data_IF_929004511924
#
_entry.id   IF_929004511924
#
_cell.length_a   1.000
_cell.length_b   1.000
_cell.length_c   1.000
_cell.angle_alpha   90.00
_cell.angle_beta   90.00
_cell.angle_gamma   90.00
#
_symmetry.space_group_name_H-M   'P 1'
#
loop_
_entity.id
_entity.type
_entity.pdbx_description
1 polymer ?
#
# COMPACT_ATOMS: atom_id res chain seq x y z
N UNK A 1 47.30 15.40 11.58
CA UNK A 1 48.50 15.42 10.99
C UNK A 1 49.16 14.28 12.09
N UNK A 2 50.00 13.13 11.23
CA UNK A 2 50.09 12.11 12.39
C UNK A 2 51.40 12.66 12.97
N UNK A 3 51.96 11.94 13.77
CA UNK A 3 53.09 12.17 15.63
C UNK A 3 54.07 11.87 14.37
N UNK A 4 54.00 11.32 13.22
CA UNK A 4 55.60 10.71 12.42
C UNK A 4 55.90 11.92 11.94
N UNK A 5 55.12 12.74 11.23
CA UNK A 5 55.29 13.50 10.40
C UNK A 5 55.97 15.39 10.84
N UNK A 6 55.72 15.47 12.09
CA UNK A 6 56.31 16.33 13.31
C UNK A 6 57.49 15.71 13.33
N UNK A 7 57.90 14.75 14.05
CA UNK A 7 59.04 14.21 14.11
C UNK A 7 60.33 14.08 13.66
N UNK A 8 59.74 14.31 11.83
CA UNK A 8 60.81 14.28 10.58
C UNK A 8 60.70 15.85 10.68
N UNK A 9 59.60 16.69 10.76
CA UNK A 9 59.75 18.14 10.53
C UNK A 9 61.04 18.61 11.50
N UNK A 10 60.53 18.34 12.88
CA UNK A 10 61.52 18.59 14.13
C UNK A 10 63.17 18.34 13.87
N UNK A 11 63.06 16.82 13.50
CA UNK A 11 64.39 16.21 12.97
C UNK A 11 65.21 17.02 12.54
N UNK A 12 64.79 17.35 10.97
CA UNK A 12 65.14 18.28 10.07
C UNK A 12 65.33 19.19 10.20
N UNK A 13 65.02 20.57 10.89
CA UNK A 13 65.30 21.69 11.57
C UNK A 13 65.96 21.91 12.20
N UNK A 14 66.43 20.88 13.51
CA UNK A 14 67.27 20.48 14.52
C UNK A 14 69.03 20.31 13.88
N UNK A 15 68.57 19.49 12.58
CA UNK A 15 69.88 18.92 12.11
C UNK A 15 70.57 20.14 11.12
N UNK A 16 69.34 21.11 10.33
CA UNK A 16 70.11 22.51 9.96
C UNK A 16 70.23 23.04 10.99
N UNK A 17 69.72 23.47 12.11
CA UNK A 17 70.45 24.45 12.75
C UNK A 17 71.52 24.44 13.66
N UNK A 18 71.79 22.99 13.83
CA UNK A 18 72.90 21.93 14.38
C UNK A 18 74.30 22.25 13.43
N UNK A 19 73.91 22.09 11.61
CA UNK A 19 74.78 22.13 11.59
C UNK A 19 75.27 23.79 10.30
N UNK A 20 74.26 24.55 11.00
CA UNK A 20 74.75 25.92 11.13
C UNK A 20 75.53 26.69 12.42
N UNK A 21 75.42 26.12 13.08
CA UNK A 21 75.89 26.55 15.07
C UNK A 21 76.80 25.97 15.14
N UNK A 22 76.85 24.87 14.83
CA UNK A 22 78.52 23.67 15.48
C UNK A 22 79.65 24.16 14.28
N UNK A 23 79.65 24.17 13.32
CA UNK A 23 80.78 24.04 12.38
C UNK A 23 81.46 25.65 12.96
N UNK A 24 80.99 26.79 12.71
CA UNK A 24 81.52 28.06 12.87
C UNK A 24 81.80 28.12 14.08
N UNK A 25 81.28 27.47 15.31
CA UNK A 25 81.56 27.60 16.50
C UNK A 25 82.74 26.87 17.20
N UNK A 26 83.04 25.61 16.36
CA UNK A 26 84.21 24.50 16.60
C UNK A 26 85.80 24.83 15.93
N UNK A 27 85.17 25.32 14.74
CA UNK A 27 86.36 25.91 13.86
C UNK A 27 87.17 27.24 13.58
N UNK A 28 86.61 28.23 14.73
CA UNK A 28 87.10 29.70 14.32
C UNK A 28 88.92 29.48 14.67
N UNK A 29 89.58 29.44 13.66
CA UNK A 29 90.87 29.86 13.46
C UNK A 29 91.19 29.92 12.57
N UNK A 30 92.21 30.44 11.55
CA UNK A 30 92.54 30.92 10.31
C UNK A 30 92.52 29.45 9.90
N UNK A 31 92.37 30.09 8.24
CA UNK A 31 91.60 28.66 7.44
C UNK A 31 92.17 26.95 7.37
N UNK A 32 91.79 26.28 8.32
CA UNK A 32 92.77 25.01 7.76
C UNK A 32 92.31 24.55 6.70
N UNK A 33 93.08 23.34 6.15
CA UNK A 33 92.91 22.81 4.65
C UNK A 33 91.24 21.75 4.58
N UNK A 34 91.22 21.32 5.72
CA UNK A 34 89.70 20.91 5.54
C UNK A 34 88.45 21.58 5.71
N UNK A 35 88.52 22.70 6.08
CA UNK A 35 87.56 23.45 5.84
C UNK A 35 87.26 23.88 4.28
N UNK A 36 88.01 24.68 3.69
CA UNK A 36 88.96 24.61 2.24
C UNK A 36 88.25 23.40 1.63
N UNK A 37 88.32 21.87 1.79
CA UNK A 37 88.04 20.86 1.32
C UNK A 37 86.37 20.64 1.05
N UNK A 38 85.63 21.40 2.74
CA UNK A 38 84.42 21.07 2.97
C UNK A 38 83.42 22.03 2.23
N UNK A 39 84.34 23.56 1.53
CA UNK A 39 83.79 25.02 1.26
C UNK A 39 83.71 24.32 -0.40
N UNK A 40 84.72 23.56 -1.24
CA UNK A 40 84.42 23.12 -2.35
C UNK A 40 83.44 21.63 -2.47
N UNK A 41 83.40 20.76 -2.08
CA UNK A 41 82.80 19.43 -1.67
C UNK A 41 80.98 20.13 -1.43
N UNK A 42 81.01 20.95 -0.77
CA UNK A 42 79.47 21.67 -0.26
C UNK A 42 78.40 21.37 -0.97
N UNK A 43 78.38 21.63 -2.89
CA UNK A 43 77.91 21.52 -3.78
C UNK A 43 77.22 20.23 -4.01
N UNK A 44 78.32 19.44 -3.59
CA UNK A 44 78.58 17.77 -4.10
C UNK A 44 77.90 17.04 -2.92
N UNK A 45 77.64 17.51 -1.77
CA UNK A 45 77.66 16.69 -0.68
C UNK A 45 75.71 17.71 -0.53
N UNK A 46 75.66 18.53 -0.73
CA UNK A 46 73.97 18.79 -0.61
C UNK A 46 73.65 18.08 -2.25
N UNK A 47 74.01 17.58 -3.77
CA UNK A 47 73.63 17.61 -4.39
C UNK A 47 73.74 15.54 -4.22
N UNK A 48 74.17 15.01 -3.37
CA UNK A 48 73.82 13.68 -2.57
C UNK A 48 72.63 13.66 -1.81
N UNK A 49 72.82 14.23 -1.40
CA UNK A 49 71.82 14.54 0.30
C UNK A 49 70.69 14.96 -0.34
N UNK A 50 70.22 15.63 -1.81
CA UNK A 50 68.60 15.95 -2.69
C UNK A 50 68.78 14.56 -3.08
N UNK A 51 69.58 13.78 -3.71
CA UNK A 51 69.25 12.54 -4.45
C UNK A 51 68.69 11.72 -3.21
N UNK A 52 69.40 11.31 -1.99
CA UNK A 52 68.74 10.67 -0.74
C UNK A 52 67.68 10.87 -0.55
N UNK A 53 67.39 12.49 -0.57
CA UNK A 53 65.85 13.01 -0.24
C UNK A 53 64.68 12.56 -1.04
N UNK A 54 64.94 12.53 -2.56
CA UNK A 54 64.10 12.39 -3.23
C UNK A 54 63.63 10.72 -3.56
N UNK A 55 64.59 10.10 -3.61
CA UNK A 55 64.52 8.44 -3.03
C UNK A 55 63.79 7.91 -1.90
N UNK A 56 64.19 8.80 -0.81
CA UNK A 56 63.36 8.64 0.41
C UNK A 56 61.92 9.23 0.05
N UNK A 57 61.57 10.38 -0.54
CA UNK A 57 60.08 10.53 -0.86
C UNK A 57 59.80 9.85 -2.19
N UNK A 58 59.81 9.44 -2.89
CA UNK A 58 59.42 8.37 -3.95
C UNK A 58 59.53 7.00 -3.48
N UNK A 59 60.06 6.64 -2.64
CA UNK A 59 60.04 4.94 -1.69
C UNK A 59 58.36 5.26 -1.24
N UNK A 60 58.67 6.52 -0.07
CA UNK A 60 57.55 6.65 0.68
C UNK A 60 56.17 6.84 -0.03
N UNK A 61 56.00 7.54 -1.30
CA UNK A 61 55.16 7.69 -2.36
C UNK A 61 54.48 6.09 -2.17
N UNK A 62 55.78 5.30 -2.95
CA UNK A 62 55.28 4.05 -3.37
C UNK A 62 54.39 3.08 -2.41
N UNK A 63 54.78 3.60 -0.89
CA UNK A 63 54.71 2.33 -0.05
C UNK A 63 53.11 3.42 0.84
N UNK A 64 52.79 5.00 0.41
CA UNK A 64 51.65 5.00 0.93
C UNK A 64 50.29 4.66 -0.72
N UNK A 65 50.89 4.92 -1.85
CA UNK A 65 50.00 4.25 -2.93
C UNK A 65 49.59 3.10 -2.77
N UNK A 66 50.67 1.89 -2.42
CA UNK A 66 50.08 0.68 -2.36
C UNK A 66 49.27 0.50 -1.01
N UNK A 67 49.10 1.12 -0.15
CA UNK A 67 48.89 1.27 1.61
C UNK A 67 46.83 1.70 1.15
N UNK A 68 46.83 2.80 -0.07
CA UNK A 68 45.71 3.21 -0.44
C UNK A 68 44.92 2.45 -1.11
N UNK A 69 45.51 1.90 -2.10
CA UNK A 69 45.30 0.59 -2.81
C UNK A 69 44.98 -0.31 -2.45
N UNK A 70 45.46 -1.21 -1.46
CA UNK A 70 44.42 -1.83 -0.78
C UNK A 70 43.39 -1.67 0.39
N UNK A 71 43.45 -0.49 0.71
CA UNK A 71 42.24 0.09 1.39
C UNK A 71 41.14 0.59 0.30
N UNK A 72 41.03 0.93 -0.49
CA UNK A 72 40.23 0.90 -1.44
C UNK A 72 39.69 -0.35 -2.31
N UNK A 73 40.48 -1.32 -2.21
CA UNK A 73 39.98 -2.64 -2.51
C UNK A 73 39.01 -3.55 -1.51
N UNK A 74 39.55 -3.20 -0.34
CA UNK A 74 38.79 -3.60 0.92
C UNK A 74 37.75 -2.97 1.52
N UNK A 75 37.44 -1.09 0.76
CA UNK A 75 36.15 -0.51 0.37
C UNK A 75 35.43 -1.66 -0.17
N UNK A 76 35.62 -1.37 -1.54
CA UNK A 76 35.02 -1.76 -2.50
C UNK A 76 34.48 -3.47 -2.12
N UNK A 77 35.31 -4.17 -1.63
CA UNK A 77 34.30 -6.04 -1.60
C UNK A 77 34.01 -5.52 -0.78
N UNK A 78 34.00 -4.83 1.15
CA UNK A 78 32.88 -4.63 1.95
C UNK A 78 31.95 -4.23 1.30
N UNK A 79 31.73 -3.39 0.17
CA UNK A 79 30.65 -2.18 -0.19
C UNK A 79 30.05 -3.53 -0.89
N UNK A 80 30.32 -4.28 -2.12
CA UNK A 80 29.94 -5.18 -2.72
C UNK A 80 29.35 -6.26 -1.89
N UNK A 81 29.88 -6.80 -0.98
CA UNK A 81 29.18 -7.67 0.32
C UNK A 81 27.61 -6.93 1.00
N UNK A 82 28.12 -5.72 1.44
CA UNK A 82 26.90 -5.15 1.86
C UNK A 82 25.57 -5.07 0.86
N UNK A 83 25.97 -4.63 -0.27
CA UNK A 83 24.91 -4.26 -1.15
C UNK A 83 24.29 -5.95 -1.76
N UNK A 84 24.76 -6.96 -1.36
CA UNK A 84 24.41 -8.01 -1.75
C UNK A 84 23.39 -8.68 -0.87
N UNK A 85 23.92 -8.31 0.46
CA UNK A 85 22.99 -8.22 1.89
C UNK A 85 21.65 -7.78 1.80
N UNK A 86 21.94 -6.33 1.37
CA UNK A 86 20.84 -5.57 1.43
C UNK A 86 20.06 -5.73 0.44
N UNK A 87 20.24 -6.63 -1.01
CA UNK A 87 19.14 -7.22 -1.66
C UNK A 87 18.77 -8.69 -1.52
N UNK A 88 19.40 -9.38 -0.72
CA UNK A 88 19.13 -10.56 -0.10
C UNK A 88 18.05 -10.06 1.15
N UNK A 89 18.04 -9.25 1.87
CA UNK A 89 17.16 -8.99 2.68
C UNK A 89 15.55 -8.47 2.00
N UNK A 90 15.69 -7.41 1.25
CA UNK A 90 14.74 -6.63 0.22
C UNK A 90 14.20 -7.87 0.13
N UNK A 91 14.72 -8.87 -0.77
CA UNK A 91 14.01 -10.11 -1.37
C UNK A 91 13.38 -10.65 -0.27
N UNK A 92 13.82 -11.01 0.41
CA UNK A 92 13.13 -11.94 1.84
C UNK A 92 11.68 -10.68 2.38
N UNK A 93 12.03 -9.46 2.57
CA UNK A 93 10.92 -8.54 2.62
C UNK A 93 9.90 -8.58 1.67
N UNK A 94 10.11 -8.81 0.21
CA UNK A 94 8.92 -8.40 -1.18
C UNK A 94 8.65 -9.99 -0.49
N UNK A 95 8.74 -10.86 -0.56
CA UNK A 95 8.12 -12.46 -0.36
C UNK A 95 7.79 -12.46 0.67
N UNK A 96 7.54 -12.03 2.27
CA UNK A 96 7.07 -12.32 3.15
C UNK A 96 5.87 -11.17 2.62
N UNK A 97 5.80 -10.09 2.10
CA UNK A 97 4.78 -9.00 1.81
C UNK A 97 3.71 -9.84 0.84
N UNK A 98 4.16 -10.29 -0.14
CA UNK A 98 3.41 -11.11 -1.33
C UNK A 98 2.81 -12.24 -0.55
N UNK A 99 3.50 -12.69 0.24
CA UNK A 99 2.94 -13.77 1.58
C UNK A 99 1.55 -13.20 2.20
N UNK A 100 1.66 -12.47 2.60
CA UNK A 100 0.74 -11.95 3.48
C UNK A 100 -0.51 -11.08 2.48
N UNK A 101 0.20 -10.91 1.76
CA UNK A 101 -1.16 -10.21 0.79
C UNK A 101 -2.38 -11.41 0.28
N UNK A 102 -1.61 -12.48 -0.12
CA UNK A 102 -1.52 -13.50 -0.75
C UNK A 102 -3.06 -14.33 0.44
N UNK A 103 -2.58 -14.52 1.56
CA UNK A 103 -3.33 -15.01 2.59
C UNK A 103 -4.73 -14.19 2.75
N UNK A 104 -4.29 -12.57 2.56
CA UNK A 104 -5.26 -11.86 2.68
C UNK A 104 -6.29 -11.95 1.85
N UNK A 105 -5.84 -11.97 0.74
CA UNK A 105 -6.66 -12.33 -1.06
C UNK A 105 -7.58 -13.33 -0.28
N UNK A 106 -6.92 -15.03 -0.23
CA UNK A 106 -7.39 -15.98 0.12
C UNK A 106 -8.11 -16.02 0.64
N UNK A 107 -8.81 -14.97 2.21
CA UNK A 107 -9.22 -14.94 3.31
C UNK A 107 -11.17 -14.18 2.60
N UNK A 108 -10.24 -13.46 1.84
CA UNK A 108 -11.36 -12.63 1.19
C UNK A 108 -12.30 -13.29 0.05
N UNK A 109 -11.68 -14.44 -0.96
CA UNK A 109 -12.23 -14.90 -1.56
C UNK A 109 -12.84 -16.01 -0.96
N UNK A 110 -12.63 -16.44 -0.31
CA UNK A 110 -13.16 -17.83 0.22
C UNK A 110 -13.64 -17.58 1.64
N UNK A 111 -14.72 -18.11 2.29
CA UNK A 111 -15.86 -18.33 1.12
C UNK A 111 -16.70 -17.11 0.24
N UNK A 112 -16.56 -15.80 0.76
CA UNK A 112 -17.63 -15.25 0.64
C UNK A 112 -17.60 -15.00 -1.44
N UNK A 113 -16.40 -14.70 -2.06
CA UNK A 113 -16.40 -15.10 -3.70
C UNK A 113 -18.10 -16.23 -3.80
N UNK A 114 -18.13 -17.27 -3.65
CA UNK A 114 -18.53 -18.23 -3.77
C UNK A 114 -20.03 -17.91 -3.62
N UNK A 115 -20.46 -17.20 -2.03
CA UNK A 115 -21.55 -16.82 -1.72
C UNK A 115 -22.06 -15.30 -2.59
N UNK A 116 -21.09 -14.48 -2.62
CA UNK A 116 -21.89 -13.33 -3.78
C UNK A 116 -22.70 -13.93 -4.48
N UNK A 117 -21.58 -15.06 -5.99
CA UNK A 117 -22.07 -15.51 -6.94
C UNK A 117 -23.50 -15.94 -6.57
N UNK A 118 -23.66 -16.24 -5.55
CA UNK A 118 -24.76 -17.55 -5.17
C UNK A 118 -25.94 -16.98 -5.01
N UNK A 119 -25.92 -15.44 -3.95
CA UNK A 119 -26.57 -14.42 -4.40
C UNK A 119 -27.01 -13.74 -5.48
N UNK A 120 -25.77 -13.25 -6.12
CA UNK A 120 -26.28 -12.91 -7.29
C UNK A 120 -27.02 -13.78 -8.68
N UNK A 121 -26.92 -14.91 -8.30
CA UNK A 121 -27.10 -15.56 -9.06
C UNK A 121 -28.92 -16.02 -8.62
N UNK A 122 -29.17 -16.16 -7.09
CA UNK A 122 -30.15 -15.79 -6.74
C UNK A 122 -31.80 -14.90 -7.03
N UNK A 123 -30.61 -13.48 -7.26
CA UNK A 123 -31.47 -12.64 -7.96
C UNK A 123 -31.54 -12.70 -9.11
N UNK A 124 -30.88 -13.01 -9.62
CA UNK A 124 -30.96 -13.10 -11.39
C UNK A 124 -32.14 -13.93 -11.73
N UNK A 125 -32.51 -15.27 -11.10
CA UNK A 125 -32.85 -16.27 -11.33
C UNK A 125 -34.58 -16.04 -11.07
N UNK A 126 -34.40 -15.25 -9.94
CA UNK A 126 -36.32 -14.05 -9.61
C UNK A 126 -36.64 -13.73 -10.72
N UNK A 127 -35.65 -12.59 -11.26
CA UNK A 127 -36.14 -11.46 -12.35
C UNK A 127 -35.86 -10.12 -11.28
N UNK A 128 -36.67 -9.62 -11.77
CA UNK A 128 -37.51 -8.33 -10.75
C UNK A 128 -38.76 -8.52 -10.03
N UNK A 129 -39.05 -7.81 -8.99
CA UNK A 129 -40.73 -8.09 -8.68
C UNK A 129 -41.35 -6.98 -9.35
N UNK A 130 -42.46 -8.13 -10.15
CA UNK A 130 -43.32 -7.76 -10.91
C UNK A 130 -44.77 -7.55 -10.04
N UNK A 131 -45.84 -6.47 -9.85
CA UNK A 131 -46.80 -6.37 -9.51
C UNK A 131 -47.74 -7.22 -10.09
N UNK A 132 -48.61 -7.71 -8.95
CA UNK A 132 -49.85 -8.91 -9.35
C UNK A 132 -50.79 -8.07 -10.47
N UNK A 133 -51.01 -8.31 -11.18
CA UNK A 133 -52.11 -8.05 -12.12
C UNK A 133 -53.73 -7.42 -11.24
N UNK A 134 -53.22 -6.52 -10.18
CA UNK A 134 -54.37 -5.51 -8.82
C UNK A 134 -55.05 -4.42 -10.03
N UNK A 135 -55.99 -4.30 -9.03
CA UNK A 135 -56.68 -2.76 -9.61
C UNK A 135 -56.77 -1.96 -8.36
N UNK A 136 -56.44 -2.38 -7.09
CA UNK A 136 -56.43 -1.62 -5.38
C UNK A 136 -55.22 -2.19 -4.85
N UNK A 137 -54.76 -1.53 -3.95
CA UNK A 137 -53.98 -0.81 -3.44
C UNK A 137 -54.20 -2.03 -1.71
N UNK A 138 -55.19 -2.71 -1.52
CA UNK A 138 -55.86 -3.34 -0.63
C UNK A 138 -55.91 -5.07 -0.65
N UNK A 139 -55.45 -5.18 -2.49
CA UNK A 139 -55.66 -6.75 -3.27
C UNK A 139 -54.79 -7.51 -1.87
N UNK A 140 -55.57 -8.72 -1.60
CA UNK A 140 -55.05 -9.84 -0.75
C UNK A 140 -53.32 -10.23 -1.40
N UNK A 141 -53.66 -10.12 -2.79
CA UNK A 141 -52.59 -11.08 -3.98
C UNK A 141 -51.18 -9.97 -3.28
N UNK A 142 -51.30 -8.68 -3.18
CA UNK A 142 -50.39 -7.90 -2.76
C UNK A 142 -49.33 -8.49 -1.58
N UNK A 143 -50.09 -9.59 -0.63
CA UNK A 143 -49.29 -10.27 0.22
C UNK A 143 -48.32 -10.94 -0.09
N UNK A 144 -48.12 -11.71 -1.26
CA UNK A 144 -47.12 -12.49 -2.11
C UNK A 144 -46.09 -11.51 -2.05
N UNK A 145 -46.14 -10.19 -2.82
CA UNK A 145 -45.72 -9.57 -3.49
C UNK A 145 -45.06 -8.44 -2.62
N UNK A 146 -45.19 -8.60 -1.35
CA UNK A 146 -44.47 -8.14 0.06
C UNK A 146 -43.77 -9.30 0.32
N UNK A 147 -43.35 -10.36 0.53
CA UNK A 147 -42.79 -11.80 0.34
C UNK A 147 -41.78 -11.23 -0.03
N UNK A 148 -42.56 -11.23 -1.75
CA UNK A 148 -40.72 -11.21 -2.39
C UNK A 148 -40.03 -10.10 -2.62
N UNK A 149 -40.21 -8.98 -2.07
CA UNK A 149 -39.78 -7.95 -1.69
C UNK A 149 -38.73 -7.97 -0.40
N UNK A 150 -39.32 -8.43 0.59
CA UNK A 150 -38.34 -8.85 1.98
C UNK A 150 -37.54 -9.86 1.34
N UNK A 151 -37.64 -10.96 0.29
CA UNK A 151 -36.74 -11.97 0.41
C UNK A 151 -35.53 -10.77 -0.54
N UNK A 152 -35.52 -9.73 -1.70
CA UNK A 152 -34.60 -9.32 -2.27
C UNK A 152 -34.09 -7.85 -1.35
N UNK A 153 -34.99 -7.43 0.12
CA UNK A 153 -34.39 -7.37 1.05
C UNK A 153 -32.92 -7.72 1.50
N UNK A 154 -33.46 -9.20 1.98
CA UNK A 154 -32.74 -9.80 2.72
C UNK A 154 -31.45 -10.37 1.83
N UNK A 155 -31.63 -10.28 0.44
CA UNK A 155 -30.28 -10.75 0.07
C UNK A 155 -29.38 -9.62 -0.63
N UNK A 156 -29.73 -8.35 -0.49
CA UNK A 156 -29.02 -6.93 -0.38
C UNK A 156 -28.54 -7.02 0.80
N UNK A 157 -29.25 -7.07 2.04
CA UNK A 157 -28.56 -7.43 3.64
C UNK A 157 -27.59 -7.64 3.58
N UNK A 158 -27.83 -9.35 3.01
CA UNK A 158 -26.70 -10.23 3.22
C UNK A 158 -25.37 -9.83 2.48
N UNK A 159 -25.08 -9.46 1.30
CA UNK A 159 -24.14 -8.58 0.60
C UNK A 159 -23.64 -7.10 1.11
N UNK A 160 -24.56 -6.76 2.04
CA UNK A 160 -23.92 -5.24 2.80
C UNK A 160 -23.08 -5.99 3.82
N UNK A 161 -23.76 -6.65 4.05
CA UNK A 161 -23.31 -6.91 5.84
C UNK A 161 -22.08 -8.37 5.48
N UNK A 162 -21.59 -9.11 4.57
CA UNK A 162 -20.13 -9.28 3.65
C UNK A 162 -19.47 -8.36 3.66
N UNK A 163 -19.56 -7.41 3.34
CA UNK A 163 -18.63 -6.25 3.03
C UNK A 163 -18.34 -5.54 4.15
N UNK A 164 -19.01 -5.48 5.25
CA UNK A 164 -18.39 -5.25 6.56
C UNK A 164 -17.64 -5.85 7.28
N UNK A 165 -17.32 -6.61 6.82
CA UNK A 165 -16.44 -7.61 8.09
C UNK A 165 -15.22 -7.74 8.04
N UNK A 166 -13.80 -7.70 8.99
CA UNK A 166 -13.01 -7.58 9.29
C UNK A 166 -12.22 -8.11 7.50
N UNK A 167 -12.34 -9.50 7.06
CA UNK A 167 -11.64 -9.27 5.57
C UNK A 167 -11.56 -8.39 4.31
N UNK A 168 -12.65 -7.96 4.30
CA UNK A 168 -12.89 -6.98 3.35
C UNK A 168 -12.35 -5.84 3.95
N UNK A 169 -12.45 -5.37 4.88
CA UNK A 169 -11.46 -3.94 5.67
C UNK A 169 -10.04 -4.27 5.40
N UNK A 170 -9.81 -5.61 5.80
CA UNK A 170 -8.19 -5.75 5.42
C UNK A 170 -7.57 -5.98 4.11
N UNK A 171 -8.43 -6.48 3.12
CA UNK A 171 -8.35 -6.67 1.77
C UNK A 171 -8.65 -5.14 0.65
N UNK A 172 -8.69 -4.52 1.67
CA UNK A 172 -9.32 -3.04 1.03
C UNK A 172 -8.51 -2.22 -0.10
N UNK A 173 -6.79 -2.54 0.63
CA UNK A 173 -5.74 -1.67 -0.11
C UNK A 173 -5.60 -2.73 -1.66
N UNK A 174 -6.00 -3.85 -1.35
CA UNK A 174 -5.41 -4.62 -2.31
C UNK A 174 -6.23 -4.78 -3.51
N UNK A 175 -7.78 -4.52 -3.35
CA UNK A 175 -8.92 -3.84 -4.69
C UNK A 175 -8.07 -3.17 -5.36
N UNK A 176 -8.24 -3.12 -6.64
CA UNK A 176 -7.77 -2.18 -7.64
C UNK A 176 -8.89 -1.09 -7.85
N UNK A 177 -8.28 0.05 -8.52
CA UNK A 177 -9.23 1.06 -8.12
C UNK A 177 -10.52 0.80 -8.84
N UNK A 178 -10.85 0.14 -9.41
CA UNK A 178 -12.11 -0.06 -10.21
C UNK A 178 -13.28 -1.40 -9.50
N UNK A 179 -12.10 -2.74 -9.06
CA UNK A 179 -13.09 -2.94 -7.91
C UNK A 179 -13.41 -2.25 -6.18
N UNK A 180 -12.66 -1.30 -6.20
CA UNK A 180 -12.80 -0.41 -5.47
C UNK A 180 -13.69 0.59 -5.66
N UNK A 181 -14.37 0.91 -6.68
CA UNK A 181 -15.40 1.96 -7.53
C UNK A 181 -16.51 1.31 -7.05
N UNK A 182 -16.57 -0.34 -7.82
CA UNK A 182 -17.63 -0.82 -8.01
C UNK A 182 -18.15 -1.35 -6.64
N UNK A 183 -16.96 -1.21 -5.22
CA UNK A 183 -17.40 -2.31 -3.87
C UNK A 183 -18.72 -0.54 -3.46
N UNK A 184 -17.77 0.74 -4.05
CA UNK A 184 -18.43 1.78 -2.90
C UNK A 184 -19.66 2.20 -3.84
N UNK A 185 -20.19 2.19 -5.25
CA UNK A 185 -21.35 2.43 -5.95
C UNK A 185 -21.93 1.33 -5.59
N UNK A 186 -21.66 -0.15 -5.48
CA UNK A 186 -22.85 -0.86 -4.90
C UNK A 186 -23.23 -1.09 -3.53
N UNK A 187 -22.31 0.04 -2.66
CA UNK A 187 -22.96 0.27 -1.55
C UNK A 187 -23.86 1.15 -1.45
N UNK A 188 -23.49 2.20 -2.04
CA UNK A 188 -24.70 3.45 -2.41
C UNK A 188 -26.27 2.90 -2.90
N UNK A 189 -25.64 2.10 -3.85
CA UNK A 189 -26.83 2.01 -4.27
C UNK A 189 -27.75 0.84 -3.76
N UNK A 190 -27.25 -0.16 -2.97
CA UNK A 190 -27.69 -0.86 -2.14
C UNK A 190 -28.78 -0.18 -0.75
N UNK A 191 -27.80 1.08 -0.45
CA UNK A 191 -29.05 1.96 0.24
C UNK A 191 -30.44 2.74 -0.03
N UNK A 192 -29.97 2.99 -1.27
CA UNK A 192 -31.26 3.81 -2.34
C UNK A 192 -32.35 2.53 -2.23
N UNK A 193 -31.76 0.98 -2.50
CA UNK A 193 -32.97 0.19 -3.10
C UNK A 193 -33.35 -0.58 -1.73
N UNK A 194 -32.83 -0.54 -0.66
CA UNK A 194 -33.62 -1.12 0.54
C UNK A 194 -34.14 0.41 0.54
N UNK A 195 -34.44 1.56 1.11
CA UNK A 195 -34.84 2.58 0.94
C UNK A 195 -36.23 2.16 0.03
N UNK A 196 -35.63 2.08 -1.06
CA UNK A 196 -37.07 2.19 -2.12
C UNK A 196 -38.38 0.94 -1.81
N UNK A 197 -37.28 -0.23 -1.42
CA UNK A 197 -37.84 -1.77 -1.21
C UNK A 197 -38.65 -1.27 0.36
N UNK A 198 -38.61 -0.73 1.23
CA UNK A 198 -38.78 -0.53 1.91
C UNK A 198 -40.26 0.40 2.11
N UNK A 199 -39.95 1.62 1.52
CA UNK A 199 -41.57 2.04 0.85
C UNK A 199 -42.27 1.34 -0.12
N UNK A 200 -41.96 0.98 -0.77
CA UNK A 200 -43.03 0.03 -1.85
C UNK A 200 -43.43 -1.02 -0.80
N UNK A 201 -43.13 -1.59 0.14
CA UNK A 201 -43.63 -2.98 0.83
C UNK A 201 -44.40 -2.47 1.44
N UNK A 202 -44.32 -1.29 2.57
CA UNK A 202 -45.43 -0.77 3.44
C UNK A 202 -46.13 0.33 2.35
N UNK A 203 -46.23 0.34 0.98
CA UNK A 203 -47.13 1.26 0.51
C UNK A 203 -48.57 0.59 0.65
N UNK A 204 -48.83 -1.01 0.12
CA UNK A 204 -50.22 -1.47 0.22
C UNK A 204 -50.58 -1.67 1.60
N UNK A 205 -52.00 -1.45 1.67
CA UNK A 205 -53.04 -1.32 2.91
C UNK A 205 -53.15 -3.16 2.64
N UNK A 206 -53.36 -3.14 4.16
CA UNK A 206 -53.71 -4.60 4.61
C UNK A 206 -55.20 -4.64 4.24
N UNK A 207 -55.87 -5.62 3.50
CA UNK A 207 -57.20 -6.21 3.69
C UNK A 207 -58.18 -6.06 4.35
N UNK A 208 -59.40 -5.65 4.35
CA UNK A 208 -60.34 -5.29 5.64
C UNK A 208 -60.78 -6.75 6.24
N UNK A 209 -60.40 -7.77 5.40
CA UNK A 209 -60.78 -9.17 5.72
C UNK A 209 -59.70 -9.94 6.91
N UNK A 210 -58.95 -8.91 7.06
CA UNK A 210 -58.12 -9.60 8.63
C UNK A 210 -58.40 -9.17 9.88
N UNK A 211 -59.44 -8.29 9.36
CA UNK A 211 -59.91 -7.25 11.26
C UNK A 211 -61.16 -8.13 11.60
N UNK A 212 -61.10 -8.31 13.24
CA UNK A 212 -62.17 -8.95 13.86
C UNK A 212 -63.27 -8.75 13.77
N UNK A 213 -64.25 -9.00 13.33
CA UNK A 213 -65.82 -8.78 12.84
C UNK A 213 -66.59 -8.07 14.12
N UNK A 214 -65.91 -8.18 15.45
CA UNK A 214 -66.49 -7.59 17.09
C UNK A 214 -66.19 -5.87 17.00
N UNK A 215 -65.36 -5.71 16.15
CA UNK A 215 -64.71 -4.36 15.33
C UNK A 215 -64.92 -3.88 14.13
N UNK A 216 -65.54 -4.24 13.69
CA UNK A 216 -66.03 -4.29 12.39
C UNK A 216 -65.93 -2.14 11.98
N UNK A 217 -66.73 -1.38 12.66
CA UNK A 217 -66.76 -0.03 12.44
C UNK A 217 -65.38 0.74 12.60
N UNK A 218 -64.85 0.66 13.74
CA UNK A 218 -63.04 0.44 14.04
C UNK A 218 -62.48 0.45 13.20
N UNK A 219 -62.56 -0.77 12.45
CA UNK A 219 -61.78 -1.79 11.60
C UNK A 219 -62.00 -0.50 10.37
N UNK A 220 -63.08 -0.29 9.66
CA UNK A 220 -63.60 0.43 8.21
C UNK A 220 -62.85 1.68 8.16
N UNK A 221 -62.96 2.26 9.22
CA UNK A 221 -62.31 3.74 9.42
C UNK A 221 -60.83 3.49 9.53
N UNK A 222 -60.36 2.90 10.21
CA UNK A 222 -59.04 2.58 10.03
C UNK A 222 -58.38 2.28 8.76
N UNK A 223 -59.13 1.49 7.77
CA UNK A 223 -58.97 1.29 6.14
C UNK A 223 -59.13 2.15 5.50
N UNK A 224 -60.22 2.94 5.68
CA UNK A 224 -60.43 3.92 4.63
C UNK A 224 -59.17 4.86 5.37
N UNK A 225 -58.88 5.26 6.41
CA UNK A 225 -57.55 6.34 6.50
C UNK A 225 -56.61 6.16 6.04
N UNK A 226 -56.24 4.48 6.27
CA UNK A 226 -55.34 4.05 5.48
C UNK A 226 -55.10 3.90 3.88
N UNK A 227 -56.03 4.01 3.25
CA UNK A 227 -56.44 4.58 1.65
C UNK A 227 -56.32 5.60 1.17
N UNK A 228 -56.81 6.49 1.82
CA UNK A 228 -56.40 7.96 1.81
C UNK A 228 -54.94 8.74 1.23
N UNK A 229 -55.13 8.95 -0.01
CA UNK A 229 -54.20 9.37 -0.99
C UNK A 229 -53.27 8.69 -1.54
N UNK A 230 -53.76 7.04 -1.48
CA UNK A 230 -52.92 5.87 -1.96
C UNK A 230 -53.61 4.99 -3.34
N UNK A 231 -53.11 5.38 -4.29
CA UNK A 231 -53.57 4.30 -5.64
C UNK A 231 -52.60 3.36 -6.13
N UNK A 232 -53.42 3.01 -7.08
CA UNK A 232 -52.46 2.02 -7.57
C UNK A 232 -51.33 2.07 -8.78
N UNK A 233 -51.65 3.64 -9.48
CA UNK A 233 -50.70 4.02 -9.80
C UNK A 233 -49.23 4.87 -9.77
N UNK A 234 -49.22 5.11 -8.14
CA UNK A 234 -48.20 5.52 -7.30
C UNK A 234 -47.58 4.57 -7.21
N UNK A 235 -48.80 3.20 -7.14
CA UNK A 235 -47.49 1.70 -6.34
C UNK A 235 -47.04 1.15 -7.59
N UNK A 236 -47.57 1.34 -8.91
CA UNK A 236 -46.89 1.53 -10.13
C UNK A 236 -45.65 1.61 -10.80
N UNK A 237 -46.08 3.09 -10.23
CA UNK A 237 -44.44 4.02 -10.39
C UNK A 237 -42.76 3.87 -9.33
N UNK A 238 -43.73 2.71 -7.76
CA UNK A 238 -42.27 2.86 -7.04
C UNK A 238 -41.95 0.99 -7.45
N UNK A 239 -42.90 0.40 -7.66
CA UNK A 239 -42.41 -0.94 -8.44
C UNK A 239 -41.03 -0.66 -9.93
N UNK A 240 -41.63 0.32 -10.54
CA UNK A 240 -40.56 0.37 -11.51
C UNK A 240 -39.48 0.90 -11.59
N UNK A 241 -39.42 2.20 -9.73
CA UNK A 241 -38.26 2.69 -9.76
C UNK A 241 -37.43 1.37 -8.72
N UNK A 242 -38.13 0.33 -8.02
CA UNK A 242 -37.63 -0.47 -7.59
C UNK A 242 -36.99 -1.71 -8.69
N UNK A 243 -37.41 -1.54 -9.54
CA UNK A 243 -36.74 -2.27 -10.80
C UNK A 243 -35.42 -1.54 -11.37
N UNK A 244 -35.39 -0.85 -11.36
CA UNK A 244 -34.46 0.60 -11.82
C UNK A 244 -33.09 0.72 -10.95
N UNK A 245 -33.65 0.68 -9.60
CA UNK A 245 -32.78 0.28 -8.33
C UNK A 245 -32.22 -1.46 -8.59
N UNK A 246 -32.29 -1.21 -8.88
CA UNK A 246 -32.26 -3.44 -8.22
C UNK A 246 -31.27 -3.35 -9.90
N UNK A 247 -31.65 -3.03 -11.12
CA UNK A 247 -30.82 -3.07 -12.06
C UNK A 247 -29.66 -2.62 -12.07
N UNK A 248 -29.70 -1.43 -11.48
CA UNK A 248 -28.30 -0.58 -10.94
C UNK A 248 -27.35 -1.45 -10.05
N UNK A 249 -27.97 -2.03 -8.95
CA UNK A 249 -27.20 -2.78 -7.87
C UNK A 249 -26.70 -4.04 -8.32
N UNK A 250 -27.53 -4.58 -9.28
CA UNK A 250 -26.78 -5.84 -9.38
C UNK A 250 -25.76 -6.04 -10.75
N UNK A 251 -25.61 -4.71 -11.44
CA UNK A 251 -24.58 -4.32 -12.17
C UNK A 251 -23.81 -4.11 -11.45
N UNK A 252 -23.71 -3.37 -10.37
CA UNK A 252 -21.90 -3.18 -9.42
C UNK A 252 -21.78 -4.23 -8.67
N UNK A 253 -23.16 -5.13 -8.42
CA UNK A 253 -22.52 -6.45 -8.10
C UNK A 253 -21.95 -7.05 -8.67
N UNK A 254 -22.15 -7.61 -10.16
CA UNK A 254 -21.46 -8.12 -11.23
C UNK A 254 -19.86 -7.55 -11.54
N UNK A 255 -20.04 -5.99 -11.64
CA UNK A 255 -18.69 -5.84 -11.11
C UNK A 255 -17.99 -6.01 -10.53
N UNK A 256 -18.16 -6.13 -8.76
CA UNK A 256 -17.54 -6.44 -8.29
C UNK A 256 -16.93 -8.14 -7.84
N UNK A 257 -18.08 -8.89 -8.60
CA UNK A 257 -17.46 -10.10 -8.23
C UNK A 257 -16.61 -9.93 -9.52
N UNK A 258 -16.42 -9.70 -10.71
CA UNK A 258 -15.47 -9.57 -12.17
C UNK A 258 -13.77 -9.35 -11.34
N UNK A 259 -14.33 -8.15 -10.50
CA UNK A 259 -13.12 -7.76 -9.79
C UNK A 259 -12.28 -8.56 -8.61
N UNK A 260 -12.93 -9.30 -8.50
CA UNK A 260 -12.65 -10.29 -7.27
C UNK A 260 -12.10 -11.36 -7.51
N UNK A 261 -12.66 -11.96 -9.29
CA UNK A 261 -12.10 -12.70 -9.76
C UNK A 261 -10.78 -12.99 -10.39
N UNK A 262 -10.77 -11.56 -10.80
CA UNK A 262 -9.29 -10.92 -11.40
C UNK A 262 -8.25 -11.21 -10.16
N UNK A 263 -8.42 -10.39 -8.91
CA UNK A 263 -7.92 -10.43 -7.73
C UNK A 263 -7.55 -12.09 -7.44
N UNK A 264 -8.09 -12.55 -7.62
CA UNK A 264 -8.02 -14.30 -7.78
C UNK A 264 -6.78 -14.92 -8.03
N UNK A 265 -6.63 -14.51 -9.88
CA UNK A 265 -5.70 -14.71 -10.83
C UNK A 265 -4.98 -14.17 -10.56
N UNK A 266 -4.71 -12.77 -10.69
CA UNK A 266 -3.70 -12.02 -9.77
C UNK A 266 -2.73 -12.71 -8.48
N UNK A 267 -2.97 -13.42 -7.59
CA UNK A 267 -2.53 -14.24 -6.85
C UNK A 267 -2.20 -15.81 -7.06
N UNK A 268 -3.02 -16.38 -7.65
CA UNK A 268 -2.91 -17.63 -8.30
C UNK A 268 -4.07 -18.31 -7.46
N UNK A 269 -4.94 -17.80 -6.64
CA UNK A 269 -5.87 -18.38 -6.12
C UNK A 269 -7.09 -19.05 -6.84
#
# INVERSE_FOLDING_TARGET
MSAHIRGAVVAAAAVIAFMAIVPPAAFGGPPQPLWLFLEKFQTLITGIAAVIAAYATVRQMQVTDQAAQRRHNEILESAKNNDREARQRHNQLVELTIRKDSLVAERLLYPDLERLIGIRAQLSSRGFPVLPGVSEVDDPLLQSFKDDLDEYRHAILAVTNMTIQPPWLEAAPLLDGLTAHHLQEMKARAALYLETIKRTRDYPVSPLAYFNPDREMIAKFQHARAMEGKNIEALQEMVGLCKVQGAAFTAELDGLISGLRSLGQKYGL
#
